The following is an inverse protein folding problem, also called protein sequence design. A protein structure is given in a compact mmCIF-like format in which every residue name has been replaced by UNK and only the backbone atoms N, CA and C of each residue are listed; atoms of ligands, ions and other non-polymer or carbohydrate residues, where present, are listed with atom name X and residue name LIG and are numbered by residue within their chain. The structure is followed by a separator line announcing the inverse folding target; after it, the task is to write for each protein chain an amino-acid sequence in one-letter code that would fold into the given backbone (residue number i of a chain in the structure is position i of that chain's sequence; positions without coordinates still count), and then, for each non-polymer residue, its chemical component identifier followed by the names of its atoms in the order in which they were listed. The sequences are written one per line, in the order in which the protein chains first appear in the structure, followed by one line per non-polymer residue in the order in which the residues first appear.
data_IF_932226956546
#
_entry.id   IF_932226956546
#
_cell.length_a   1.000
_cell.length_b   1.000
_cell.length_c   1.000
_cell.angle_alpha   90.00
_cell.angle_beta   90.00
_cell.angle_gamma   90.00
#
_symmetry.space_group_name_H-M   'P 1'
#
loop_
_entity.id
_entity.type
_entity.pdbx_description
1 polymer ?
#
# COMPACT_ATOMS: atom_id res chain seq x y z
N UNK A 1 46.95 8.91 2.76
CA UNK A 1 47.85 8.07 3.97
C UNK A 1 47.35 6.75 4.21
N UNK A 2 48.10 5.51 4.44
CA UNK A 2 47.74 4.49 4.97
C UNK A 2 46.89 4.05 5.76
N UNK A 3 45.76 3.37 5.13
CA UNK A 3 45.03 2.27 6.44
C UNK A 3 45.49 1.11 5.86
N UNK A 4 45.84 0.37 7.85
CA UNK A 4 46.43 -0.57 7.72
C UNK A 4 45.23 -1.58 7.82
N UNK A 5 45.26 -2.96 7.36
CA UNK A 5 44.49 -3.94 7.09
C UNK A 5 44.94 -4.98 8.98
N UNK A 6 43.61 -5.02 9.90
CA UNK A 6 44.01 -5.49 11.01
C UNK A 6 43.05 -7.30 10.48
N UNK A 7 44.09 -8.30 9.94
CA UNK A 7 43.11 -9.78 10.14
C UNK A 7 43.23 -10.15 11.47
N UNK A 8 42.23 -10.45 11.78
CA UNK A 8 41.94 -11.40 13.14
C UNK A 8 41.57 -12.67 12.61
N UNK A 9 42.41 -13.85 13.00
CA UNK A 9 42.03 -15.09 12.31
C UNK A 9 41.37 -15.95 13.21
N UNK A 10 40.34 -16.71 13.18
CA UNK A 10 40.02 -17.95 13.98
C UNK A 10 39.74 -18.88 12.82
N UNK A 11 40.46 -20.02 13.36
CA UNK A 11 40.06 -21.15 11.60
C UNK A 11 39.18 -21.91 12.65
N UNK A 12 37.82 -22.09 11.62
CA UNK A 12 37.58 -23.64 11.32
C UNK A 12 37.38 -23.64 10.33
N UNK A 13 37.28 -25.45 9.68
CA UNK A 13 36.94 -25.15 7.81
C UNK A 13 36.36 -25.54 7.35
N UNK A 14 35.58 -24.72 6.31
CA UNK A 14 34.61 -25.21 5.03
C UNK A 14 33.90 -23.99 4.70
N UNK A 15 35.07 -23.95 2.92
CA UNK A 15 34.21 -23.24 1.75
C UNK A 15 33.50 -21.97 2.65
N UNK A 16 34.46 -20.77 2.38
CA UNK A 16 34.17 -19.52 2.72
C UNK A 16 34.05 -19.01 1.12
N UNK A 17 33.37 -18.35 0.50
CA UNK A 17 33.50 -17.35 -1.27
C UNK A 17 33.31 -16.23 -0.31
N UNK A 18 34.20 -15.40 -0.89
CA UNK A 18 34.17 -13.73 -0.70
C UNK A 18 32.78 -13.53 -1.03
N UNK A 19 32.14 -13.01 0.03
CA UNK A 19 30.95 -11.58 -0.10
C UNK A 19 31.40 -10.51 -0.72
N UNK A 20 31.59 -10.19 -1.58
CA UNK A 20 31.61 -8.05 -1.99
C UNK A 20 30.29 -7.80 -1.23
N UNK A 21 30.30 -6.97 -0.25
CA UNK A 21 29.26 -6.28 -0.61
C UNK A 21 30.02 -5.05 -1.17
N UNK A 22 29.87 -4.07 -1.89
CA UNK A 22 29.91 -2.97 -2.26
C UNK A 22 29.29 -1.78 -1.27
N UNK A 23 29.57 -1.11 -0.72
CA UNK A 23 28.86 0.03 0.20
C UNK A 23 29.27 0.83 -0.82
N UNK A 24 27.96 1.71 -1.58
CA UNK A 24 27.65 3.07 -2.39
C UNK A 24 27.12 4.38 -1.51
N UNK A 25 28.08 4.42 -0.37
CA UNK A 25 27.88 5.08 0.85
C UNK A 25 28.13 6.52 0.59
N UNK A 26 28.21 7.10 -0.94
CA UNK A 26 28.85 8.25 -0.82
C UNK A 26 27.72 9.27 -2.03
N UNK A 27 27.00 8.37 -2.33
CA UNK A 27 25.17 9.31 -3.34
C UNK A 27 24.14 9.57 -2.24
N UNK A 28 23.70 8.80 -1.32
CA UNK A 28 23.09 9.48 -0.23
C UNK A 28 23.39 11.08 0.19
N UNK A 29 24.29 11.48 0.49
CA UNK A 29 24.82 12.55 1.10
C UNK A 29 24.72 13.32 0.14
N UNK A 30 24.26 13.52 -0.58
CA UNK A 30 24.73 14.63 -2.01
C UNK A 30 22.93 14.71 -2.36
N UNK A 31 22.35 14.31 -2.61
CA UNK A 31 20.73 13.95 -3.01
C UNK A 31 20.30 14.40 -1.72
N UNK A 32 20.72 14.49 -0.32
CA UNK A 32 20.00 14.70 0.71
C UNK A 32 20.11 16.63 0.84
N UNK A 33 21.21 16.89 0.60
CA UNK A 33 21.50 18.62 0.22
C UNK A 33 21.21 19.13 -0.26
N UNK A 34 20.79 18.27 -1.65
CA UNK A 34 20.33 19.35 -2.58
C UNK A 34 18.75 19.43 -2.99
N UNK A 35 17.77 18.32 -2.13
CA UNK A 35 16.14 18.38 -1.61
C UNK A 35 15.95 19.55 -0.84
N UNK A 36 17.13 20.35 0.01
CA UNK A 36 17.06 21.08 1.15
C UNK A 36 16.71 22.33 0.67
N UNK A 37 16.52 23.08 -0.97
CA UNK A 37 16.78 23.88 -1.23
C UNK A 37 16.00 24.36 -2.71
N UNK A 38 14.42 23.89 -2.63
CA UNK A 38 13.68 24.26 -3.89
C UNK A 38 12.49 24.88 -2.51
N UNK A 39 11.84 26.41 -3.34
CA UNK A 39 11.02 27.02 -2.77
C UNK A 39 9.83 26.36 -3.36
N UNK A 40 8.68 26.49 -2.40
CA UNK A 40 7.44 26.20 -2.59
C UNK A 40 6.75 26.79 -3.35
N UNK A 41 6.23 26.60 -4.24
CA UNK A 41 5.32 26.81 -5.74
C UNK A 41 3.74 26.74 -4.47
N UNK A 42 2.93 27.51 -4.25
CA UNK A 42 1.04 27.12 -4.36
C UNK A 42 1.08 27.03 -5.70
N UNK A 43 0.34 25.81 -5.58
CA UNK A 43 -0.55 25.00 -6.31
C UNK A 43 -1.69 25.61 -5.76
N UNK A 44 -2.72 26.84 -6.36
CA UNK A 44 -3.94 26.96 -6.23
C UNK A 44 -4.74 25.91 -7.36
N UNK A 45 -5.85 24.75 -6.35
CA UNK A 45 -6.81 23.99 -7.23
C UNK A 45 -7.60 23.56 -6.08
N UNK A 46 -8.88 23.90 -6.70
CA UNK A 46 -9.97 23.86 -6.36
C UNK A 46 -10.34 22.67 -5.82
N UNK A 47 -10.87 22.01 -4.63
CA UNK A 47 -11.41 21.11 -4.15
C UNK A 47 -12.97 21.68 -4.02
N UNK A 48 -14.05 21.20 -4.71
CA UNK A 48 -15.25 21.80 -4.92
C UNK A 48 -15.31 20.64 -4.12
N UNK A 49 -15.88 21.44 -2.18
CA UNK A 49 -16.46 20.73 -1.35
C UNK A 49 -17.74 20.24 -1.49
N UNK A 50 -18.49 19.44 -1.62
CA UNK A 50 -19.72 18.98 -1.15
C UNK A 50 -20.18 19.14 0.16
N UNK A 51 -20.10 20.32 0.55
CA UNK A 51 -20.61 21.00 2.31
C UNK A 51 -22.05 21.42 1.91
N UNK A 52 -22.72 21.55 0.66
CA UNK A 52 -23.88 22.28 0.39
C UNK A 52 -25.13 21.45 1.10
N UNK A 53 -25.38 20.10 1.29
CA UNK A 53 -26.76 19.16 1.81
C UNK A 53 -27.11 19.22 2.99
N UNK A 54 -26.12 20.00 3.50
CA UNK A 54 -26.96 20.41 5.22
C UNK A 54 -26.96 21.71 5.80
N UNK A 55 -26.37 22.39 5.22
CA UNK A 55 -26.89 23.97 4.88
C UNK A 55 -27.90 24.27 4.68
N UNK A 56 -28.07 23.52 3.53
CA UNK A 56 -29.67 24.01 2.29
C UNK A 56 -30.69 23.84 3.32
N UNK A 57 -30.28 22.14 3.95
CA UNK A 57 -31.88 21.65 4.57
C UNK A 57 -32.01 22.32 5.79
N UNK A 58 -31.15 23.48 6.27
CA UNK A 58 -31.17 23.81 8.13
C UNK A 58 -32.00 25.26 7.75
N UNK A 59 -31.35 25.67 6.19
CA UNK A 59 -31.45 27.18 5.77
C UNK A 59 -33.45 27.04 5.60
N UNK A 60 -33.19 26.25 4.43
CA UNK A 60 -35.27 25.72 4.31
C UNK A 60 -36.08 25.02 5.06
N UNK A 61 -35.28 24.74 6.67
CA UNK A 61 -36.46 24.25 7.96
C UNK A 61 -36.64 25.55 8.37
N UNK A 62 -35.42 26.35 9.15
CA UNK A 62 -35.58 27.79 9.38
C UNK A 62 -36.17 28.38 8.73
N UNK A 63 -36.34 28.93 7.77
CA UNK A 63 -37.44 29.66 6.68
C UNK A 63 -38.85 29.31 7.01
N UNK A 64 -38.79 27.18 6.76
CA UNK A 64 -40.69 27.29 7.31
C UNK A 64 -40.57 27.52 8.79
N UNK A 65 -40.17 27.08 9.73
CA UNK A 65 -40.73 27.08 11.00
C UNK A 65 -40.63 28.44 11.20
N UNK A 66 -40.31 29.86 10.24
CA UNK A 66 -40.49 31.21 11.21
C UNK A 66 -41.82 31.32 10.32
N UNK A 67 -42.19 30.88 8.90
CA UNK A 67 -42.86 30.86 8.11
C UNK A 67 -44.32 30.42 8.48
N UNK A 68 -44.00 29.27 9.49
CA UNK A 68 -45.42 28.42 9.90
C UNK A 68 -45.89 29.95 11.26
N UNK A 69 -44.54 29.94 11.90
CA UNK A 69 -44.63 31.27 13.21
C UNK A 69 -45.50 32.20 12.43
N UNK A 70 -45.66 33.03 11.18
CA UNK A 70 -45.98 33.74 10.94
C UNK A 70 -47.33 34.03 10.19
N UNK A 71 -47.70 32.22 9.51
CA UNK A 71 -49.23 32.33 9.07
C UNK A 71 -49.54 31.29 10.24
N UNK A 72 -49.46 30.86 10.86
CA UNK A 72 -50.89 29.96 12.07
C UNK A 72 -50.89 30.90 13.33
N UNK A 73 -50.13 32.15 13.89
CA UNK A 73 -50.29 33.00 14.88
C UNK A 73 -50.52 34.49 14.24
N UNK A 74 -51.43 34.58 13.27
CA UNK A 74 -52.05 36.19 12.89
C UNK A 74 -52.01 37.06 14.43
N UNK A 75 -52.88 35.93 15.24
CA UNK A 75 -53.46 36.60 16.51
C UNK A 75 -52.72 37.33 17.76
N UNK A 76 -51.16 36.47 17.56
CA UNK A 76 -50.43 37.12 18.83
C UNK A 76 -49.83 38.15 18.70
N UNK A 77 -49.52 39.26 19.60
CA UNK A 77 -49.52 40.54 19.82
C UNK A 77 -48.18 40.56 19.75
N UNK A 78 -47.30 41.93 19.04
CA UNK A 78 -45.81 41.55 18.33
C UNK A 78 -45.12 41.18 19.39
N UNK A 79 -45.65 41.42 21.14
CA UNK A 79 -44.81 41.19 22.04
C UNK A 79 -44.18 39.66 21.82
N UNK A 80 -45.50 38.95 21.51
CA UNK A 80 -45.78 37.08 21.51
C UNK A 80 -44.62 36.65 20.47
N UNK A 81 -44.60 37.62 19.33
CA UNK A 81 -43.95 36.97 18.18
C UNK A 81 -42.25 37.01 18.16
N UNK A 82 -42.09 38.00 18.65
CA UNK A 82 -40.97 38.39 19.44
C UNK A 82 -39.80 37.15 20.42
N UNK A 83 -40.76 37.26 21.46
CA UNK A 83 -40.41 36.19 22.45
C UNK A 83 -40.36 34.75 21.78
N UNK A 84 -41.56 33.81 20.77
CA UNK A 84 -41.44 32.83 20.13
C UNK A 84 -40.10 32.74 19.09
N UNK A 85 -39.74 34.00 18.34
CA UNK A 85 -38.75 33.82 17.51
C UNK A 85 -37.56 34.19 18.30
N UNK A 86 -37.02 34.42 19.69
CA UNK A 86 -36.17 34.22 20.44
C UNK A 86 -36.08 33.09 21.20
N UNK A 87 -37.33 32.55 21.47
CA UNK A 87 -37.12 30.87 21.86
C UNK A 87 -36.30 29.94 21.20
N UNK A 88 -36.93 29.78 19.52
CA UNK A 88 -36.57 29.47 18.73
C UNK A 88 -34.70 29.56 18.60
N UNK A 89 -34.42 30.74 18.45
CA UNK A 89 -33.06 31.03 18.01
C UNK A 89 -32.38 30.80 19.12
N UNK A 90 -32.87 30.82 20.59
CA UNK A 90 -32.01 30.33 21.54
C UNK A 90 -31.77 28.41 21.44
N UNK A 91 -33.57 28.15 21.58
CA UNK A 91 -32.76 26.31 21.24
C UNK A 91 -32.06 26.15 20.20
N UNK A 92 -31.94 27.07 19.14
CA UNK A 92 -31.32 26.23 17.83
C UNK A 92 -29.58 26.49 18.85
N UNK A 93 -29.64 27.55 18.91
CA UNK A 93 -28.05 28.51 19.88
C UNK A 93 -27.57 27.54 20.68
N UNK A 94 -28.37 26.84 21.44
CA UNK A 94 -28.38 26.12 22.48
C UNK A 94 -27.94 24.36 21.97
N UNK A 95 -28.72 24.46 20.84
CA UNK A 95 -28.55 22.87 19.68
C UNK A 95 -27.04 22.75 19.35
N UNK A 96 -26.16 24.26 18.59
CA UNK A 96 -25.26 24.49 18.09
C UNK A 96 -24.07 24.57 19.09
N UNK A 97 -24.51 25.02 20.67
CA UNK A 97 -23.70 25.25 21.74
C UNK A 97 -23.35 24.00 22.48
N UNK A 98 -23.78 22.88 22.03
CA UNK A 98 -23.73 21.29 22.57
C UNK A 98 -22.63 21.23 21.88
N UNK A 99 -21.23 21.34 22.21
CA UNK A 99 -20.33 20.76 21.54
C UNK A 99 -20.44 18.87 21.24
N UNK A 100 -19.66 18.72 19.80
CA UNK A 100 -19.66 17.17 19.18
C UNK A 100 -19.31 16.55 20.26
N UNK A 101 -19.68 15.81 20.74
CA UNK A 101 -19.80 14.71 21.86
C UNK A 101 -18.54 13.72 20.83
N UNK A 102 -17.33 13.07 21.13
CA UNK A 102 -16.08 12.79 20.27
C UNK A 102 -16.37 11.61 20.03
N UNK A 103 -16.51 10.67 19.15
CA UNK A 103 -16.43 9.27 18.64
C UNK A 103 -16.18 9.16 20.34
N UNK A 104 -16.90 7.39 20.55
CA UNK A 104 -16.69 6.18 21.14
C UNK A 104 -15.26 5.80 20.77
N UNK A 105 -14.15 5.81 22.05
CA UNK A 105 -12.88 4.92 21.83
C UNK A 105 -12.55 4.42 21.16
N UNK A 106 -13.02 3.22 21.10
CA UNK A 106 -12.97 1.72 20.24
C UNK A 106 -13.20 2.09 18.83
N UNK A 107 -14.69 2.83 18.61
CA UNK A 107 -14.48 3.26 16.88
C UNK A 107 -13.79 4.54 16.51
N UNK A 108 -13.02 5.76 17.32
CA UNK A 108 -12.20 6.37 17.26
C UNK A 108 -11.07 5.38 16.84
N UNK A 109 -10.77 4.73 17.82
CA UNK A 109 -9.15 3.94 16.80
C UNK A 109 -8.95 2.54 16.28
N UNK A 110 -10.48 2.28 16.35
CA UNK A 110 -10.50 1.70 15.14
C UNK A 110 -10.78 2.11 13.44
N UNK A 111 -11.22 3.09 13.21
CA UNK A 111 -11.25 4.60 12.26
C UNK A 111 -9.77 5.02 11.81
N UNK A 112 -9.23 5.90 13.09
CA UNK A 112 -7.63 6.35 13.08
C UNK A 112 -6.72 4.99 12.51
N UNK A 113 -6.73 3.96 13.32
CA UNK A 113 -6.08 2.92 12.71
C UNK A 113 -5.95 2.40 11.34
N UNK A 114 -7.55 1.93 11.33
CA UNK A 114 -7.45 1.51 9.82
C UNK A 114 -6.98 3.02 8.22
N UNK A 115 -7.73 4.06 8.85
CA UNK A 115 -7.20 4.84 8.41
C UNK A 115 -5.65 5.56 8.04
N UNK A 116 -4.78 5.49 8.82
CA UNK A 116 -3.42 5.50 8.61
C UNK A 116 -2.79 4.40 8.19
N UNK A 117 -3.01 3.44 8.78
CA UNK A 117 -2.82 1.76 8.16
C UNK A 117 -2.40 1.87 6.13
N UNK A 118 -4.00 2.44 6.03
CA UNK A 118 -4.20 2.41 4.45
C UNK A 118 -3.61 3.38 3.57
N UNK A 119 -3.57 4.85 4.26
CA UNK A 119 -2.85 5.98 3.95
C UNK A 119 -1.09 5.61 3.63
N UNK A 120 -0.41 4.35 5.21
CA UNK A 120 0.84 4.05 4.63
C UNK A 120 0.65 3.11 3.54
N UNK A 121 0.33 2.32 3.40
CA UNK A 121 0.07 1.36 2.91
C UNK A 121 0.28 1.97 0.90
N UNK A 122 -0.77 3.09 0.71
CA UNK A 122 -1.02 3.58 -0.37
C UNK A 122 0.63 4.56 -0.56
N UNK A 123 0.88 5.36 0.40
CA UNK A 123 2.26 6.13 0.82
C UNK A 123 3.54 5.11 -0.53
N UNK A 124 3.41 3.14 -0.16
CA UNK A 124 4.32 2.84 -0.58
C UNK A 124 4.59 2.69 -2.47
N UNK A 125 5.43 3.12 -2.99
CA UNK A 125 5.28 2.56 -4.54
C UNK A 125 5.78 0.90 -4.48
N UNK A 126 4.65 1.24 -5.76
CA UNK A 126 4.64 -0.97 -6.24
C UNK A 126 4.68 -1.07 -7.32
N UNK A 127 5.22 -1.92 -7.76
CA UNK A 127 5.41 -1.88 -9.50
C UNK A 127 4.29 -2.34 -9.99
N UNK A 128 3.70 -2.39 -11.51
CA UNK A 128 2.34 -2.96 -11.55
C UNK A 128 2.76 -4.60 -12.08
N UNK A 129 1.97 -5.21 -12.22
CA UNK A 129 2.44 -6.75 -12.43
C UNK A 129 2.51 -7.18 -13.39
N UNK A 130 2.47 -6.49 -14.50
CA UNK A 130 2.68 -6.67 -16.19
C UNK A 130 4.21 -6.15 -16.23
N UNK A 131 5.07 -5.36 -15.71
CA UNK A 131 5.86 -4.95 -15.54
C UNK A 131 7.24 -6.05 -15.68
N UNK A 132 7.24 -6.75 -14.47
CA UNK A 132 7.69 -8.22 -14.18
C UNK A 132 7.16 -9.27 -15.44
N UNK A 133 6.13 -9.22 -15.25
CA UNK A 133 5.72 -10.20 -16.79
C UNK A 133 6.30 -10.37 -17.74
N UNK A 134 7.00 -9.16 -18.28
CA UNK A 134 6.98 -8.49 -19.58
C UNK A 134 8.20 -9.30 -19.80
N UNK A 135 9.33 -9.33 -18.87
CA UNK A 135 10.75 -9.65 -19.30
C UNK A 135 10.98 -11.21 -19.34
N UNK A 136 9.86 -11.51 -19.04
CA UNK A 136 9.98 -13.56 -19.74
C UNK A 136 10.49 -13.68 -20.82
N UNK A 137 9.92 -12.52 -21.86
CA UNK A 137 10.42 -13.15 -23.38
C UNK A 137 11.49 -12.29 -23.73
N UNK A 138 12.09 -11.50 -23.19
CA UNK A 138 13.40 -10.67 -22.95
C UNK A 138 14.37 -11.50 -22.20
N UNK A 139 14.31 -12.20 -21.19
CA UNK A 139 15.35 -13.42 -20.67
C UNK A 139 15.13 -14.47 -21.86
N UNK A 140 14.22 -15.26 -22.34
CA UNK A 140 14.35 -16.13 -23.13
C UNK A 140 14.59 -16.08 -24.35
N UNK A 141 15.05 -14.06 -24.68
CA UNK A 141 15.79 -14.17 -26.16
C UNK A 141 17.17 -14.11 -26.08
N UNK A 142 17.51 -13.42 -24.70
CA UNK A 142 18.73 -13.37 -24.66
C UNK A 142 19.46 -15.00 -24.52
N UNK A 143 18.34 -15.72 -23.60
CA UNK A 143 19.05 -17.06 -23.16
C UNK A 143 19.33 -17.82 -24.93
N UNK A 144 18.06 -17.69 -25.98
CA UNK A 144 18.72 -18.57 -27.16
C UNK A 144 19.86 -17.49 -27.96
N UNK A 145 20.00 -16.52 -27.97
CA UNK A 145 20.88 -15.49 -28.92
C UNK A 145 22.46 -15.91 -27.88
N UNK A 146 22.52 -16.19 -26.36
CA UNK A 146 23.71 -16.89 -26.03
C UNK A 146 23.91 -17.66 -26.43
N UNK A 147 23.47 -18.79 -26.57
CA UNK A 147 23.30 -20.10 -26.47
C UNK A 147 24.14 -20.68 -28.10
N UNK A 148 23.41 -19.78 -28.73
CA UNK A 148 23.25 -19.75 -30.26
C UNK A 148 25.10 -19.40 -30.87
N UNK A 149 25.30 -18.12 -29.96
CA UNK A 149 26.50 -17.08 -30.24
C UNK A 149 28.04 -17.78 -30.03
N UNK A 150 28.52 -18.19 -30.97
CA UNK A 150 30.16 -18.84 -31.01
C UNK A 150 31.22 -18.06 -29.85
N UNK A 151 30.51 -16.55 -30.00
CA UNK A 151 31.40 -15.89 -28.75
C UNK A 151 31.19 -16.34 -27.29
N UNK A 152 29.93 -17.05 -27.27
CA UNK A 152 29.80 -17.56 -25.89
C UNK A 152 30.04 -19.19 -25.72
N UNK A 153 31.05 -20.02 -26.08
CA UNK A 153 31.15 -21.15 -26.64
C UNK A 153 31.25 -21.63 -24.84
N UNK A 154 32.10 -21.34 -24.19
CA UNK A 154 32.25 -22.37 -22.75
C UNK A 154 31.38 -22.07 -21.77
N UNK A 155 30.81 -20.74 -21.85
CA UNK A 155 29.50 -20.46 -20.68
C UNK A 155 28.04 -19.92 -21.51
N UNK A 156 28.10 -20.36 -23.01
CA UNK A 156 26.36 -20.04 -22.86
C UNK A 156 25.61 -20.84 -22.96
N UNK A 157 25.79 -22.23 -22.59
CA UNK A 157 24.74 -23.08 -21.97
C UNK A 157 24.56 -22.89 -20.59
N UNK A 158 25.66 -22.33 -19.89
CA UNK A 158 24.87 -22.47 -18.65
C UNK A 158 24.21 -20.73 -18.29
N UNK A 159 24.11 -19.72 -19.28
CA UNK A 159 23.75 -18.20 -19.11
C UNK A 159 22.74 -18.58 -19.95
N UNK A 160 22.26 -19.35 -21.00
CA UNK A 160 21.02 -19.57 -21.10
C UNK A 160 20.03 -19.80 -20.23
N UNK A 161 20.44 -21.60 -20.11
CA UNK A 161 20.00 -21.91 -18.87
C UNK A 161 19.30 -21.41 -17.71
N UNK A 162 20.53 -20.43 -16.87
CA UNK A 162 20.25 -19.76 -16.29
C UNK A 162 19.19 -18.33 -16.62
N UNK A 163 19.21 -17.98 -17.19
CA UNK A 163 18.33 -16.71 -18.00
C UNK A 163 16.91 -17.23 -17.96
N UNK A 164 16.69 -18.17 -18.77
CA UNK A 164 15.30 -19.39 -18.59
C UNK A 164 14.80 -19.63 -17.29
N UNK A 165 15.51 -20.11 -16.40
CA UNK A 165 15.07 -20.20 -14.99
C UNK A 165 14.86 -19.08 -14.29
N UNK A 166 15.38 -18.05 -14.28
CA UNK A 166 15.03 -16.38 -14.01
C UNK A 166 13.70 -16.13 -14.84
N UNK A 167 13.57 -16.11 -15.90
CA UNK A 167 12.56 -15.88 -16.88
C UNK A 167 11.38 -16.17 -16.00
N UNK A 168 11.20 -17.88 -15.83
CA UNK A 168 10.36 -18.37 -14.82
C UNK A 168 10.06 -17.55 -14.00
N UNK A 169 11.25 -17.49 -12.72
CA UNK A 169 10.78 -17.06 -11.63
C UNK A 169 10.37 -15.91 -11.41
N UNK A 170 10.85 -15.13 -12.61
CA UNK A 170 10.15 -13.26 -12.63
C UNK A 170 8.89 -13.61 -12.81
N UNK A 171 8.19 -14.54 -14.00
CA UNK A 171 6.98 -14.87 -14.55
C UNK A 171 6.31 -15.30 -12.97
N UNK A 172 6.18 -15.96 -12.23
CA UNK A 172 5.90 -15.89 -11.65
C UNK A 172 5.66 -15.57 -10.27
N UNK A 173 6.57 -14.60 -9.86
CA UNK A 173 6.63 -13.26 -8.98
C UNK A 173 5.65 -12.20 -9.84
N UNK A 174 5.30 -11.81 -11.00
CA UNK A 174 4.50 -10.91 -11.45
C UNK A 174 3.13 -11.69 -11.33
N UNK A 175 2.77 -13.25 -11.78
CA UNK A 175 1.47 -13.77 -11.02
C UNK A 175 0.94 -13.84 -9.74
N UNK A 176 2.43 -14.19 -8.81
CA UNK A 176 1.95 -13.71 -7.13
C UNK A 176 1.38 -12.24 -6.95
N UNK A 177 2.21 -11.14 -7.76
CA UNK A 177 2.01 -9.54 -7.66
C UNK A 177 0.62 -9.75 -8.28
N UNK A 178 0.32 -9.95 -8.99
CA UNK A 178 -0.94 -9.52 -9.79
C UNK A 178 -2.34 -10.35 -8.42
N UNK A 179 -1.90 -11.51 -8.28
CA UNK A 179 -2.68 -12.11 -7.25
C UNK A 179 -2.90 -11.34 -6.23
N UNK A 180 -1.89 -10.78 -5.17
CA UNK A 180 -1.93 -10.17 -4.02
C UNK A 180 -2.49 -8.80 -4.51
N UNK A 181 -2.56 -8.39 -5.71
CA UNK A 181 -3.16 -7.10 -5.93
C UNK A 181 -4.91 -7.34 -6.01
N UNK A 182 -4.86 -8.24 -6.24
CA UNK A 182 -6.06 -9.35 -6.62
C UNK A 182 -7.05 -8.94 -5.43
N UNK A 183 -6.24 -9.55 -4.40
CA UNK A 183 -6.49 -9.92 -2.70
C UNK A 183 -6.50 -8.43 -1.71
N UNK A 184 -5.64 -7.53 -2.26
CA UNK A 184 -5.84 -6.41 -1.59
C UNK A 184 -7.09 -5.83 -2.07
N UNK A 185 -7.73 -5.93 -3.27
CA UNK A 185 -8.96 -4.98 -3.84
C UNK A 185 -10.03 -5.65 -3.10
N UNK A 186 -10.07 -7.36 -2.95
CA UNK A 186 -10.96 -7.78 -2.09
C UNK A 186 -11.41 -7.26 -0.31
N UNK A 187 -9.83 -6.93 0.09
CA UNK A 187 -9.58 -6.26 1.16
C UNK A 187 -10.81 -5.33 1.71
N UNK A 188 -10.54 -3.97 0.78
CA UNK A 188 -11.60 -3.01 0.51
C UNK A 188 -12.95 -3.33 0.42
N UNK A 189 -13.67 -4.76 -0.32
CA UNK A 189 -14.88 -4.68 -0.62
C UNK A 189 -15.64 -5.22 0.64
N UNK A 190 -14.79 -6.07 1.41
CA UNK A 190 -15.19 -6.66 2.81
C UNK A 190 -15.32 -5.55 3.99
N UNK A 191 -14.33 -4.51 3.94
CA UNK A 191 -13.86 -3.46 4.84
C UNK A 191 -15.51 -2.74 4.35
N UNK A 192 -15.64 -2.42 2.96
CA UNK A 192 -16.91 -1.57 2.88
C UNK A 192 -18.22 -1.59 3.05
N UNK A 193 -18.63 -3.20 2.86
CA UNK A 193 -19.19 -4.05 3.39
C UNK A 193 -19.72 -4.28 4.68
N UNK A 194 -18.48 -4.54 5.57
CA UNK A 194 -18.73 -4.75 6.62
C UNK A 194 -18.63 -3.67 7.91
N UNK A 195 -18.28 -2.25 7.35
CA UNK A 195 -18.37 -0.93 7.81
C UNK A 195 -19.98 -0.34 7.70
N UNK A 196 -20.25 -0.68 6.43
CA UNK A 196 -21.46 -0.09 6.07
C UNK A 196 -22.39 -1.08 7.08
N UNK A 197 -22.54 -2.19 7.15
CA UNK A 197 -23.29 -3.07 7.79
C UNK A 197 -23.06 -2.93 9.24
N UNK A 198 -22.00 -1.89 10.09
CA UNK A 198 -22.17 -1.55 10.83
C UNK A 198 -22.69 -0.41 11.82
N UNK A 199 -22.62 1.20 10.33
CA UNK A 199 -23.06 2.27 9.94
C UNK A 199 -24.93 2.14 9.70
N UNK A 200 -25.27 1.04 9.29
CA UNK A 200 -26.30 0.53 9.13
C UNK A 200 -26.71 -0.21 10.18
N UNK A 201 -26.56 -0.67 11.06
CA UNK A 201 -27.10 -0.90 12.61
C UNK A 201 -27.26 -0.09 13.56
N UNK A 202 -25.97 0.98 13.57
CA UNK A 202 -26.33 2.13 14.47
C UNK A 202 -27.23 2.78 14.36
N UNK A 203 -27.60 2.94 13.08
CA UNK A 203 -28.75 3.75 12.68
C UNK A 203 -29.93 3.28 13.36
N UNK A 204 -30.30 1.83 13.55
CA UNK A 204 -31.47 1.04 13.80
C UNK A 204 -31.64 1.32 14.92
N UNK A 205 -30.75 1.37 16.24
CA UNK A 205 -30.25 1.12 17.39
C UNK A 205 -29.62 2.70 17.81
N UNK A 206 -29.98 3.95 17.69
CA UNK A 206 -29.70 5.31 18.10
C UNK A 206 -29.35 4.91 19.50
N UNK A 207 -28.14 5.37 19.55
CA UNK A 207 -27.04 5.53 21.14
C UNK A 207 -26.60 4.23 21.56
N UNK A 208 -27.15 2.57 21.01
CA UNK A 208 -26.71 1.80 21.78
C UNK A 208 -25.72 0.77 20.84
N UNK A 209 -24.67 0.53 20.93
CA UNK A 209 -24.34 -0.13 19.94
C UNK A 209 -24.04 -1.81 20.53
N UNK A 210 -24.19 -3.00 19.63
CA UNK A 210 -24.07 -4.39 20.74
C UNK A 210 -22.61 -4.58 19.80
N UNK A 211 -21.87 -4.82 21.05
CA UNK A 211 -20.73 -4.92 20.80
C UNK A 211 -20.40 -6.50 20.62
N UNK A 212 -21.16 -8.00 20.76
CA UNK A 212 -20.94 -9.06 19.88
C UNK A 212 -21.19 -8.68 18.80
N UNK A 213 -21.95 -8.21 18.32
CA UNK A 213 -22.32 -8.19 16.79
C UNK A 213 -20.99 -7.36 16.09
N UNK A 214 -20.40 -5.86 16.35
CA UNK A 214 -19.37 -5.28 16.13
C UNK A 214 -17.94 -5.91 16.55
N UNK A 215 -17.80 -6.67 17.61
CA UNK A 215 -16.83 -7.34 17.79
C UNK A 215 -16.55 -9.22 16.28
N UNK A 216 -18.18 -9.34 16.17
CA UNK A 216 -18.19 -10.80 14.88
C UNK A 216 -17.64 -9.88 13.50
N UNK A 217 -17.77 -8.62 13.31
CA UNK A 217 -17.46 -7.82 12.06
C UNK A 217 -16.20 -7.93 12.32
N UNK A 218 -15.60 -7.01 13.35
CA UNK A 218 -14.07 -7.45 13.79
C UNK A 218 -13.04 -8.54 13.24
N UNK A 219 -13.75 -9.58 14.15
CA UNK A 219 -13.07 -10.99 14.02
C UNK A 219 -12.70 -11.00 12.48
N UNK A 220 -13.69 -10.62 11.15
CA UNK A 220 -13.63 -10.68 10.14
C UNK A 220 -12.86 -10.08 9.30
N UNK A 221 -12.79 -8.98 9.63
CA UNK A 221 -11.83 -7.68 9.34
C UNK A 221 -10.11 -8.32 9.30
N UNK A 222 -10.27 -8.77 10.71
CA UNK A 222 -9.07 -9.16 11.27
C UNK A 222 -8.51 -10.32 10.46
N UNK A 223 -8.93 -11.53 9.97
CA UNK A 223 -9.00 -12.92 9.30
C UNK A 223 -8.70 -11.76 7.94
N UNK A 224 -9.35 -11.13 7.25
CA UNK A 224 -9.26 -10.72 6.21
C UNK A 224 -7.69 -10.05 5.87
N UNK A 225 -7.15 -9.59 6.49
CA UNK A 225 -6.36 -8.83 6.73
C UNK A 225 -4.63 -9.68 6.85
N UNK A 226 -5.11 -10.49 7.55
CA UNK A 226 -4.00 -12.06 7.36
C UNK A 226 -4.55 -12.78 6.83
N UNK A 227 -5.79 -13.03 5.70
CA UNK A 227 -4.91 -13.51 4.44
C UNK A 227 -4.25 -12.85 3.68
N UNK A 228 -4.44 -11.14 3.46
CA UNK A 228 -4.09 -10.41 2.70
C UNK A 228 -2.59 -10.55 2.65
N UNK A 229 -1.84 -10.52 3.59
CA UNK A 229 -0.64 -10.67 4.38
C UNK A 229 0.06 -11.77 4.18
N UNK A 230 -0.93 -12.84 3.69
CA UNK A 230 0.12 -14.01 4.28
C UNK A 230 -0.24 -14.09 1.96
N UNK A 231 -0.65 -13.12 1.40
CA UNK A 231 -0.34 -13.04 -0.18
C UNK A 231 0.99 -12.10 -0.22
N UNK A 232 1.09 -10.79 0.53
CA UNK A 232 2.43 -10.14 0.63
C UNK A 232 3.74 -11.25 0.82
N UNK A 233 4.02 -11.69 1.97
CA UNK A 233 5.18 -12.67 1.93
C UNK A 233 5.06 -13.78 1.40
N UNK A 234 3.99 -14.26 0.02
CA UNK A 234 4.35 -15.15 -0.43
C UNK A 234 5.04 -14.88 -2.01
N UNK A 235 4.53 -13.45 -2.29
CA UNK A 235 4.70 -12.46 -3.32
C UNK A 235 6.28 -11.87 -3.01
N UNK A 236 6.92 -11.35 -1.52
CA UNK A 236 7.81 -11.10 -1.20
C UNK A 236 8.91 -12.15 -1.47
N UNK A 237 8.73 -13.30 -0.97
CA UNK A 237 9.35 -14.92 -1.09
C UNK A 237 9.45 -14.78 -2.45
N UNK A 238 8.60 -14.98 -3.54
CA UNK A 238 9.07 -15.34 -4.77
C UNK A 238 9.93 -14.24 -6.11
N UNK A 239 10.06 -13.08 -5.52
CA UNK A 239 10.86 -12.14 -5.99
C UNK A 239 12.16 -12.18 -5.10
N UNK A 240 12.36 -12.58 -3.63
CA UNK A 240 13.26 -12.84 -3.81
C UNK A 240 14.06 -14.38 -4.08
N UNK A 241 13.45 -15.52 -4.64
CA UNK A 241 13.61 -16.23 -5.34
C UNK A 241 14.38 -16.09 -6.74
N UNK A 242 13.50 -15.49 -7.56
CA UNK A 242 14.09 -14.40 -8.81
C UNK A 242 15.32 -13.65 -8.55
N UNK A 243 15.86 -12.90 -7.60
CA UNK A 243 16.93 -12.64 -7.46
C UNK A 243 17.72 -13.58 -7.45
N UNK A 244 17.83 -14.44 -6.41
CA UNK A 244 18.71 -15.36 -6.22
C UNK A 244 19.22 -16.10 -7.46
N UNK A 245 18.13 -16.24 -7.89
CA UNK A 245 18.54 -17.61 -9.59
C UNK A 245 19.06 -16.11 -10.19
N UNK A 246 19.15 -15.20 -10.39
CA UNK A 246 19.88 -14.38 -11.34
C UNK A 246 21.39 -14.27 -10.52
N UNK A 247 21.16 -14.09 -9.40
CA UNK A 247 22.69 -13.57 -9.09
C UNK A 247 23.63 -15.01 -8.92
N UNK A 248 22.91 -16.55 -9.33
CA UNK A 248 24.42 -17.58 -9.59
C UNK A 248 24.02 -17.51 -10.63
N UNK A 249 23.67 -16.77 -12.38
CA UNK A 249 23.66 -16.42 -13.31
C UNK A 249 24.22 -15.88 -13.53
N UNK A 250 24.55 -14.40 -12.99
CA UNK A 250 25.58 -13.62 -12.86
C UNK A 250 27.11 -13.46 -12.99
N UNK A 251 27.89 -14.27 -12.60
CA UNK A 251 28.82 -15.24 -12.65
C UNK A 251 29.12 -15.54 -14.30
N UNK A 252 27.97 -16.56 -14.44
CA UNK A 252 28.63 -16.75 -16.09
C UNK A 252 28.19 -15.98 -17.11
N UNK A 253 27.98 -15.11 -16.49
CA UNK A 253 26.97 -14.03 -17.59
C UNK A 253 28.07 -13.12 -17.71
N UNK A 254 29.15 -12.53 -16.28
CA UNK A 254 30.49 -11.84 -16.25
C UNK A 254 31.67 -12.89 -17.55
N UNK A 255 31.62 -14.10 -16.78
CA UNK A 255 32.53 -14.88 -17.49
C UNK A 255 32.42 -14.90 -18.86
N UNK A 256 31.48 -15.12 -19.32
CA UNK A 256 31.13 -15.27 -20.92
C UNK A 256 30.99 -13.85 -21.88
N UNK A 257 30.47 -12.45 -20.75
CA UNK A 257 31.27 -11.28 -21.59
C UNK A 257 32.58 -11.11 -21.88
N UNK A 258 33.68 -11.95 -20.95
CA UNK A 258 34.77 -11.66 -21.35
C UNK A 258 35.33 -12.39 -22.19
N UNK A 259 34.33 -13.82 -22.54
CA UNK A 259 35.15 -14.57 -23.45
C UNK A 259 34.82 -14.08 -25.01
N UNK A 260 33.30 -13.23 -25.17
CA UNK A 260 32.69 -13.00 -26.27
C UNK A 260 33.82 -11.67 -26.64
N UNK A 261 34.22 -10.67 -25.41
CA UNK A 261 35.06 -9.74 -25.70
C UNK A 261 36.63 -10.15 -26.37
N UNK A 262 37.00 -11.33 -25.94
CA UNK A 262 38.30 -12.16 -26.70
C UNK A 262 38.12 -12.61 -28.21
N UNK A 263 36.57 -12.99 -27.94
CA UNK A 263 36.24 -13.11 -29.49
C UNK A 263 36.36 -12.31 -30.39
N UNK A 264 35.66 -11.15 -29.73
CA UNK A 264 36.00 -9.94 -31.11
C UNK A 264 38.07 -9.62 -31.21
N UNK A 265 38.58 -9.41 -30.00
CA UNK A 265 39.84 -8.89 -30.15
C UNK A 265 40.76 -9.65 -31.53
N UNK A 266 40.21 -11.13 -31.74
CA UNK A 266 40.99 -12.04 -32.07
C UNK A 266 40.99 -12.31 -33.33
N UNK A 267 39.54 -11.74 -33.84
CA UNK A 267 38.86 -12.11 -35.42
C UNK A 267 38.56 -10.53 -36.16
N UNK A 268 39.28 -10.60 -36.94
CA UNK A 268 38.66 -9.14 -38.17
C UNK A 268 37.38 -8.91 -38.37
N UNK A 269 37.16 -7.74 -37.77
CA UNK A 269 35.93 -6.94 -38.01
C UNK A 269 34.99 -7.61 -38.98
N UNK A 270 34.22 -8.90 -39.08
CA UNK A 270 33.51 -9.48 -39.01
C UNK A 270 31.52 -8.90 -38.81
N UNK A 271 31.53 -7.56 -39.53
CA UNK A 271 30.63 -6.87 -38.76
C UNK A 271 28.66 -7.13 -38.12
N UNK A 272 28.75 -8.59 -38.81
CA UNK A 272 27.18 -9.07 -38.37
C UNK A 272 27.23 -9.91 -37.15
N UNK A 273 28.65 -10.19 -36.74
CA UNK A 273 29.14 -11.23 -35.56
C UNK A 273 29.36 -9.64 -34.22
N UNK A 274 30.16 -8.64 -34.67
CA UNK A 274 29.95 -7.35 -33.69
C UNK A 274 28.47 -7.18 -33.39
N UNK A 275 27.63 -7.14 -34.51
CA UNK A 275 26.14 -6.29 -34.07
C UNK A 275 25.64 -7.35 -32.96
N UNK A 276 25.38 -8.97 -33.52
CA UNK A 276 24.58 -9.66 -32.72
C UNK A 276 25.53 -9.73 -31.10
N UNK A 277 26.61 -9.59 -31.02
CA UNK A 277 27.22 -9.72 -29.60
C UNK A 277 26.45 -8.06 -29.24
N UNK A 278 26.94 -7.28 -29.56
CA UNK A 278 26.30 -5.90 -28.93
C UNK A 278 25.02 -6.26 -28.67
N UNK A 279 24.33 -6.91 -29.39
CA UNK A 279 22.89 -7.32 -29.17
C UNK A 279 22.85 -7.51 -28.28
N UNK A 280 23.14 -8.42 -28.03
CA UNK A 280 23.38 -10.41 -26.48
C UNK A 280 23.99 -8.78 -25.54
N UNK A 281 24.65 -8.07 -25.37
CA UNK A 281 25.46 -7.31 -24.67
C UNK A 281 24.09 -6.56 -23.69
N UNK A 282 23.33 -5.83 -25.02
CA UNK A 282 22.22 -5.21 -24.68
C UNK A 282 21.26 -5.50 -23.53
N UNK A 283 20.99 -7.11 -24.02
CA UNK A 283 19.97 -7.55 -23.31
C UNK A 283 20.42 -8.38 -22.09
N UNK A 284 21.45 -8.81 -21.67
CA UNK A 284 22.37 -8.89 -20.88
C UNK A 284 22.12 -7.58 -19.26
N UNK A 285 22.26 -6.71 -20.09
CA UNK A 285 22.45 -4.87 -19.03
C UNK A 285 21.09 -4.63 -18.73
N UNK A 286 20.01 -5.58 -19.71
CA UNK A 286 19.03 -4.66 -19.32
C UNK A 286 18.01 -5.68 -18.36
N UNK A 287 18.55 -7.03 -18.37
CA UNK A 287 18.06 -7.83 -16.92
C UNK A 287 19.03 -7.77 -15.61
N UNK A 288 19.80 -6.77 -15.94
CA UNK A 288 20.67 -6.12 -14.77
C UNK A 288 19.52 -5.08 -14.15
N UNK A 289 19.37 -4.59 -14.70
CA UNK A 289 18.53 -2.75 -14.68
C UNK A 289 17.18 -3.71 -13.89
N UNK A 290 16.62 -4.92 -14.92
CA UNK A 290 15.27 -5.25 -13.67
C UNK A 290 15.36 -5.66 -12.59
N UNK A 291 16.58 -6.22 -11.70
CA UNK A 291 16.97 -6.78 -10.28
C UNK A 291 16.69 -5.55 -9.84
N UNK A 292 17.27 -3.93 -9.79
CA UNK A 292 17.21 -3.01 -9.41
C UNK A 292 15.99 -3.01 -8.73
N UNK A 293 14.83 -2.92 -9.89
CA UNK A 293 13.82 -2.74 -9.84
C UNK A 293 12.97 -4.15 -8.74
N UNK A 294 13.38 -5.03 -8.88
CA UNK A 294 12.75 -6.57 -8.03
C UNK A 294 13.63 -6.11 -6.78
N UNK A 295 14.86 -5.70 -6.37
CA UNK A 295 15.13 -5.75 -5.31
C UNK A 295 14.29 -4.57 -4.34
N UNK A 296 14.10 -3.35 -4.83
CA UNK A 296 13.18 -2.55 -4.49
C UNK A 296 11.61 -2.76 -4.11
N UNK A 297 11.64 -4.26 -4.73
CA UNK A 297 9.77 -4.41 -4.61
C UNK A 297 10.10 -4.90 -3.70
N UNK A 298 10.98 -5.85 -3.35
CA UNK A 298 11.23 -7.25 -2.03
C UNK A 298 11.25 -5.82 -1.11
N UNK A 299 11.92 -5.05 -0.74
CA UNK A 299 12.05 -3.97 0.31
C UNK A 299 10.73 -3.44 0.58
N UNK A 300 9.93 -3.06 -0.64
CA UNK A 300 8.32 -2.39 -0.19
C UNK A 300 7.58 -3.15 0.20
N UNK A 301 7.46 -4.57 -0.18
CA UNK A 301 6.65 -5.81 0.23
C UNK A 301 6.74 -5.65 1.95
N UNK A 302 8.21 -6.20 2.56
CA UNK A 302 8.38 -6.09 3.57
C UNK A 302 7.89 -4.96 4.71
N UNK A 303 7.98 -3.95 3.79
CA UNK A 303 7.41 -2.83 4.57
C UNK A 303 5.95 -2.60 4.74
N UNK A 304 4.93 -3.11 3.53
CA UNK A 304 3.45 -3.14 3.90
C UNK A 304 3.45 -4.74 4.62
N UNK A 305 4.28 -5.66 4.49
CA UNK A 305 4.16 -7.09 5.63
C UNK A 305 3.80 -6.27 7.02
N UNK A 306 5.07 -5.53 7.27
CA UNK A 306 5.40 -4.90 8.53
C UNK A 306 4.21 -4.45 8.78
N UNK A 307 3.68 -3.70 8.40
CA UNK A 307 2.41 -2.82 8.26
C UNK A 307 1.34 -3.65 8.69
N UNK A 308 1.04 -3.99 8.22
CA UNK A 308 -0.10 -5.14 8.18
C UNK A 308 -0.24 -5.99 9.16
N UNK A 309 1.06 -6.28 9.44
CA UNK A 309 1.19 -7.23 11.17
C UNK A 309 1.10 -6.23 11.89
N UNK A 310 1.49 -5.09 12.28
CA UNK A 310 1.28 -3.98 13.16
C UNK A 310 -0.30 -3.61 13.10
N UNK A 311 -1.03 -3.53 12.40
CA UNK A 311 -2.71 -3.38 12.23
C UNK A 311 -3.48 -4.52 12.53
N UNK A 312 -3.15 -5.47 11.70
CA UNK A 312 -3.98 -6.85 12.79
C UNK A 312 -3.43 -7.12 14.42
N UNK A 313 -2.40 -6.72 15.20
CA UNK A 313 -2.19 -6.49 16.40
C UNK A 313 -2.99 -5.38 17.19
N UNK A 314 -3.28 -4.14 16.29
CA UNK A 314 -4.14 -3.28 17.04
C UNK A 314 -5.19 -2.94 16.88
N UNK A 315 -5.95 -3.89 15.61
CA UNK A 315 -7.48 -4.54 15.68
C UNK A 315 -7.95 -5.48 16.72
N UNK A 316 -6.59 -6.41 16.97
CA UNK A 316 -7.34 -7.39 18.09
C UNK A 316 -7.07 -6.84 19.49
N UNK A 317 -6.34 -5.56 19.65
CA UNK A 317 -6.45 -4.86 20.59
C UNK A 317 -7.92 -4.00 20.85
N UNK A 318 -8.38 -3.71 19.81
CA UNK A 318 -9.85 -2.74 19.18
C UNK A 318 -10.76 -4.06 19.74
N UNK A 319 -10.44 -5.32 19.10
CA UNK A 319 -11.24 -6.47 19.75
C UNK A 319 -11.42 -7.01 20.64
N UNK A 320 -10.49 -6.69 21.41
CA UNK A 320 -10.20 -7.12 22.97
C UNK A 320 -11.02 -5.87 23.77
N UNK A 321 -10.84 -4.67 23.69
CA UNK A 321 -11.54 -3.70 24.19
C UNK A 321 -13.03 -3.53 24.06
N UNK A 322 -13.32 -4.36 23.17
CA UNK A 322 -14.98 -4.76 22.98
C UNK A 322 -15.28 -5.76 23.41
N UNK A 323 -14.21 -6.61 24.29
CA UNK A 323 -14.97 -7.91 24.59
C UNK A 323 -15.06 -7.30 26.54
N UNK A 324 -14.99 -6.50 26.75
CA UNK A 324 -14.91 -5.73 28.05
C UNK A 324 -16.27 -5.26 28.29
N UNK A 325 -17.28 -5.02 27.33
CA UNK A 325 -18.25 -4.81 27.33
C UNK A 325 -19.37 -6.17 27.94
N UNK A 326 -20.27 -5.99 28.64
CA UNK A 326 -20.87 -6.96 29.54
C UNK A 326 -20.54 -7.90 30.19
N UNK A 327 -19.31 -7.62 31.03
CA UNK A 327 -18.78 -8.42 31.68
C UNK A 327 -19.36 -8.90 33.04
N UNK A 328 -20.27 -7.58 33.51
CA UNK A 328 -20.68 -7.45 34.73
C UNK A 328 -21.94 -7.15 34.91
N UNK A 329 -22.96 -7.84 33.98
CA UNK A 329 -24.43 -8.05 34.17
C UNK A 329 -25.00 -7.16 33.24
N UNK A 330 -26.03 -7.44 32.43
CA UNK A 330 -26.69 -6.27 31.44
C UNK A 330 -26.78 -5.87 30.27
N UNK A 331 -26.41 -7.10 29.20
CA UNK A 331 -26.53 -6.42 27.38
C UNK A 331 -25.15 -5.87 27.20
N UNK A 332 -23.92 -6.50 26.37
CA UNK A 332 -22.67 -6.17 26.06
C UNK A 332 -22.99 -4.74 24.69
N UNK A 333 -23.32 -4.03 25.37
CA UNK A 333 -23.60 -2.53 24.60
C UNK A 333 -22.84 -1.34 24.62
N UNK A 334 -22.77 -0.69 24.10
CA UNK A 334 -21.62 0.50 24.11
C UNK A 334 -22.39 1.40 23.81
N UNK A 335 -22.11 2.40 24.18
CA UNK A 335 -22.81 4.06 24.26
C UNK A 335 -22.41 4.98 22.66
N UNK A 336 -23.39 4.86 21.78
CA UNK A 336 -23.13 5.35 20.37
C UNK A 336 -23.15 6.90 20.34
N UNK A 337 -22.65 7.74 19.69
CA UNK A 337 -23.40 8.78 18.99
C UNK A 337 -23.08 9.29 17.61
N UNK A 338 -23.43 10.27 16.60
CA UNK A 338 -23.48 10.89 15.44
C UNK A 338 -22.19 10.69 14.87
N UNK A 339 -21.09 11.07 16.01
CA UNK A 339 -19.86 11.54 15.00
C UNK A 339 -19.50 9.94 15.27
N UNK A 340 -18.97 8.71 15.42
CA UNK A 340 -19.31 7.16 15.51
C UNK A 340 -19.50 6.81 14.45
N UNK A 341 -20.13 7.26 13.41
CA UNK A 341 -21.20 7.00 12.44
C UNK A 341 -20.19 7.77 11.00
N UNK A 342 -19.92 8.89 11.27
CA UNK A 342 -19.34 10.11 10.68
C UNK A 342 -18.25 9.92 10.47
N UNK A 343 -17.05 9.07 11.85
CA UNK A 343 -15.99 8.70 11.75
C UNK A 343 -15.79 7.06 11.00
N UNK A 344 -16.84 6.32 10.96
CA UNK A 344 -16.48 5.09 10.06
C UNK A 344 -17.32 5.05 9.05
N UNK A 345 -17.15 6.57 8.07
CA UNK A 345 -17.38 7.04 6.77
C UNK A 345 -16.00 7.43 6.17
N UNK A 346 -15.61 7.73 6.97
CA UNK A 346 -14.41 8.35 6.80
C UNK A 346 -13.17 7.15 6.39
N UNK A 347 -13.21 5.80 7.27
CA UNK A 347 -12.60 5.03 7.00
C UNK A 347 -12.89 4.08 5.83
N UNK A 348 -14.15 4.38 5.27
CA UNK A 348 -14.21 3.73 4.03
C UNK A 348 -13.75 4.19 2.96
N UNK A 349 -14.24 5.82 3.15
CA UNK A 349 -13.35 6.70 1.93
C UNK A 349 -12.30 6.48 1.56
N UNK A 350 -11.53 6.65 3.06
CA UNK A 350 -9.93 6.49 2.34
C UNK A 350 -9.66 4.88 1.99
N UNK A 351 -9.76 4.02 2.66
CA UNK A 351 -10.00 2.72 1.98
C UNK A 351 -10.08 2.61 0.58
N UNK A 352 -10.98 3.57 -0.32
CA UNK A 352 -11.06 3.77 -1.47
C UNK A 352 -10.13 4.21 -2.35
N UNK A 353 -9.13 4.62 -2.13
CA UNK A 353 -7.72 5.23 -2.87
C UNK A 353 -7.40 3.79 -3.30
N UNK A 354 -7.07 2.76 -1.69
CA UNK A 354 -6.11 1.49 -2.03
C UNK A 354 -6.70 0.97 -3.04
N UNK A 355 -8.21 1.10 -3.02
CA UNK A 355 -8.63 -0.07 -3.98
C UNK A 355 -8.53 0.29 -5.49
N UNK A 356 -8.01 1.16 -5.48
CA UNK A 356 -8.11 2.34 -6.94
C UNK A 356 -6.83 1.69 -7.33
N UNK A 357 -6.07 2.13 -6.51
CA UNK A 357 -4.56 1.58 -6.72
C UNK A 357 -4.24 0.58 -6.95
N UNK A 358 -5.15 -0.52 -5.86
CA UNK A 358 -4.51 -1.97 -6.48
C UNK A 358 -5.09 -2.81 -7.52
N UNK A 359 -6.41 -1.76 -8.14
CA UNK A 359 -7.17 -2.28 -9.27
C UNK A 359 -5.72 -2.15 -10.79
N UNK A 360 -5.59 -0.53 -10.36
CA UNK A 360 -4.29 0.36 -11.44
C UNK A 360 -3.26 -0.72 -11.42
N UNK A 361 -2.53 -0.90 -10.33
CA UNK A 361 -1.66 -2.42 -10.50
C UNK A 361 -1.39 -3.61 -11.01
N UNK A 362 -2.93 -4.21 -10.90
CA UNK A 362 -3.18 -5.77 -11.06
C UNK A 362 -3.61 -5.45 -12.97
N UNK A 363 -3.76 -4.49 -13.34
CA UNK A 363 -3.93 -4.59 -14.82
C UNK A 363 -2.84 -4.16 -15.26
#
# INVERSE_FOLDING_TARGET
MTNRKLTEYAEDEGRRKPTYRYIHAIKEEQEIRERKNIPRQESTDQTTSSSNNNDSNITNNLIYYLNFIKDKCPQLSRKAKIGATITVLTMLLYYFLIPEQPPSAFIRDFVDTTTTTFEEINSVDLPASSMLTQHTVTSRNAANMVQNSPAFKDHGNQIATGLRNFGEKITLAGRHLQNMYNKGSTVYKTFDTDIEAMINRLKQTPKKGDAKYFRNKLSKLINKIKDFRQHVEMTQSSIVNAEETRHDTEGYIIDGLREAEKYISNNNEDSQKTAELSRAKKELQFITDLLGHLDSTAVHLDKIRKILSSYEDKLLNVEAELGTFGKDEEEGIFEVNKEDIKHLKIAVETLKASHLKFNHLSN
#
